data_IF_557685509498
#
_entry.id   IF_557685509498
#
_cell.length_a   1.000
_cell.length_b   1.000
_cell.length_c   1.000
_cell.angle_alpha   90.00
_cell.angle_beta   90.00
_cell.angle_gamma   90.00
#
_symmetry.space_group_name_H-M   'P 1'
#
loop_
_entity.id
_entity.type
_entity.pdbx_description
1 polymer ?
#
# COMPACT_ATOMS: atom_id res chain seq x y z
N UNK A 1 27.92 -9.31 11.73
CA UNK A 1 26.70 -10.10 12.41
C UNK A 1 26.31 -8.94 13.25
N UNK A 2 25.41 -8.65 13.35
CA UNK A 2 24.92 -7.38 14.55
C UNK A 2 24.02 -8.36 15.39
N UNK A 3 24.34 -7.71 16.95
CA UNK A 3 23.59 -9.03 17.78
C UNK A 3 22.12 -8.51 18.33
N UNK A 4 21.49 -9.73 18.16
CA UNK A 4 19.84 -9.56 18.04
C UNK A 4 19.79 -8.86 20.01
N UNK A 5 20.30 -8.74 20.89
CA UNK A 5 19.84 -9.02 22.53
C UNK A 5 20.77 -7.97 23.47
N UNK A 6 21.09 -6.80 22.49
CA UNK A 6 22.20 -6.16 23.86
C UNK A 6 21.43 -4.59 23.72
N UNK A 7 21.05 -3.75 24.72
CA UNK A 7 20.39 -3.05 25.22
C UNK A 7 20.04 -1.88 24.55
N UNK A 8 18.40 -2.04 24.36
CA UNK A 8 17.29 -1.45 23.53
C UNK A 8 17.38 -0.12 23.32
N UNK A 9 18.11 0.83 24.72
CA UNK A 9 17.68 2.35 24.64
C UNK A 9 18.83 2.93 24.67
N UNK A 10 20.11 2.77 24.26
CA UNK A 10 21.34 3.09 23.93
C UNK A 10 21.30 3.18 22.42
N UNK A 11 20.98 1.70 21.81
CA UNK A 11 21.17 1.73 20.43
C UNK A 11 19.75 2.39 19.68
N UNK A 12 18.51 2.61 20.11
CA UNK A 12 17.45 3.63 20.16
C UNK A 12 17.88 5.09 19.97
N UNK A 13 18.64 5.31 20.71
CA UNK A 13 19.25 7.08 20.72
C UNK A 13 20.19 6.91 19.74
N UNK A 14 21.04 5.78 19.74
CA UNK A 14 21.59 6.37 18.41
C UNK A 14 21.16 5.84 17.59
N UNK A 15 20.47 5.32 16.96
CA UNK A 15 19.35 4.93 15.65
C UNK A 15 18.24 6.34 15.92
N UNK A 16 17.74 6.73 16.70
CA UNK A 16 17.36 8.25 16.52
C UNK A 16 18.09 9.34 15.88
N UNK A 17 19.48 9.26 16.56
CA UNK A 17 20.47 10.18 16.36
C UNK A 17 20.77 10.07 15.01
N UNK A 18 21.24 8.96 14.38
CA UNK A 18 22.06 8.59 13.51
C UNK A 18 21.23 8.07 12.04
N UNK A 19 19.68 8.23 12.17
CA UNK A 19 19.25 7.60 11.27
C UNK A 19 18.44 8.35 10.22
N UNK A 20 17.80 9.68 11.08
CA UNK A 20 17.44 11.12 10.32
C UNK A 20 18.79 11.37 9.78
N UNK A 21 19.91 11.60 9.86
CA UNK A 21 21.32 11.83 9.42
C UNK A 21 21.65 11.08 8.33
N UNK A 22 21.42 9.49 8.42
CA UNK A 22 21.75 8.87 7.66
C UNK A 22 20.71 8.62 6.39
N UNK A 23 19.36 8.80 6.82
CA UNK A 23 18.20 9.21 5.85
C UNK A 23 18.69 10.72 5.43
N UNK A 24 19.26 11.53 5.81
CA UNK A 24 19.52 12.89 5.09
C UNK A 24 20.57 12.33 3.88
N UNK A 25 21.50 11.73 4.56
CA UNK A 25 22.75 11.25 3.84
C UNK A 25 22.42 10.35 2.61
N UNK A 26 21.37 9.42 3.03
CA UNK A 26 20.47 8.46 1.87
C UNK A 26 19.89 9.38 0.71
N UNK A 27 19.37 10.10 1.21
CA UNK A 27 18.46 10.85 0.45
C UNK A 27 19.46 12.19 -0.82
N UNK A 28 20.78 12.56 -0.06
CA UNK A 28 21.67 13.35 -0.93
C UNK A 28 22.91 12.14 -1.37
N UNK A 29 22.64 10.86 -1.32
CA UNK A 29 23.20 9.66 -2.12
C UNK A 29 23.03 9.95 -3.56
N UNK A 30 23.69 10.10 -4.87
CA UNK A 30 22.86 10.08 -6.07
C UNK A 30 23.92 9.15 -6.74
N UNK A 31 24.63 8.15 -6.33
CA UNK A 31 25.25 6.66 -6.23
C UNK A 31 24.35 5.91 -6.35
N UNK A 32 23.83 5.02 -7.26
CA UNK A 32 22.92 3.78 -7.62
C UNK A 32 23.40 2.83 -6.99
N UNK A 33 23.92 2.50 -6.45
CA UNK A 33 24.64 1.33 -5.26
C UNK A 33 23.63 0.35 -4.60
N UNK A 34 24.04 -0.59 -4.83
CA UNK A 34 23.41 -2.17 -4.12
C UNK A 34 23.14 -1.74 -2.52
N UNK A 35 24.17 -1.53 -2.54
CA UNK A 35 24.37 -0.70 -0.82
C UNK A 35 23.29 0.10 -0.13
N UNK A 36 22.75 0.98 -1.12
CA UNK A 36 21.40 1.77 -0.97
C UNK A 36 20.37 1.13 -0.36
N UNK A 37 19.88 -0.22 -1.07
CA UNK A 37 18.44 -0.46 -1.38
C UNK A 37 18.44 -1.33 -0.21
N UNK A 38 19.49 -2.01 -0.12
CA UNK A 38 19.88 -2.82 1.24
C UNK A 38 19.89 -2.34 2.70
N UNK A 39 20.30 -0.55 2.74
CA UNK A 39 20.14 0.06 3.93
C UNK A 39 18.48 0.58 4.10
N UNK A 40 17.28 0.95 3.06
CA UNK A 40 16.28 0.57 2.92
C UNK A 40 15.30 -0.33 3.42
N UNK A 41 16.06 -1.79 2.69
CA UNK A 41 15.11 -2.45 3.64
C UNK A 41 15.35 -3.23 5.09
N UNK A 42 17.02 -2.69 5.55
CA UNK A 42 17.15 -2.73 7.16
C UNK A 42 16.24 -1.78 7.47
N UNK A 43 16.13 -0.78 7.28
CA UNK A 43 15.27 0.34 7.57
C UNK A 43 13.86 0.05 7.96
N UNK A 44 13.30 -1.28 6.74
CA UNK A 44 11.79 -0.78 6.53
C UNK A 44 11.28 -1.80 7.30
N UNK A 45 12.65 -3.29 7.80
CA UNK A 45 12.49 -4.44 8.69
C UNK A 45 11.87 -3.63 10.13
N UNK A 46 12.99 -2.83 10.28
CA UNK A 46 13.23 -2.18 11.54
C UNK A 46 11.97 -1.63 11.90
N UNK A 47 11.46 -0.63 11.66
CA UNK A 47 10.59 0.30 11.35
C UNK A 47 9.35 -0.43 11.39
N UNK A 48 8.97 -1.62 10.62
CA UNK A 48 7.84 -2.26 11.25
C UNK A 48 7.98 -2.81 12.11
N UNK A 49 8.77 -3.34 13.30
CA UNK A 49 9.56 -4.11 14.74
C UNK A 49 9.40 -2.75 15.54
N UNK A 50 8.82 -1.37 15.53
CA UNK A 50 9.14 -0.67 16.15
C UNK A 50 7.29 0.03 16.64
N UNK A 51 7.23 0.99 18.15
CA UNK A 51 5.81 1.35 18.03
C UNK A 51 5.78 2.93 17.59
N UNK A 52 4.54 2.99 17.28
CA UNK A 52 4.08 4.03 16.75
C UNK A 52 4.67 5.52 16.19
N UNK A 53 4.66 5.58 17.56
CA UNK A 53 5.28 7.15 18.17
C UNK A 53 6.76 6.78 17.57
N UNK A 54 7.70 6.11 17.54
CA UNK A 54 9.16 6.01 17.02
C UNK A 54 8.88 5.66 15.70
N UNK A 55 8.12 5.37 14.80
CA UNK A 55 8.15 5.14 13.50
C UNK A 55 7.92 6.93 12.99
N UNK A 56 7.09 7.27 13.66
CA UNK A 56 6.95 8.42 13.09
C UNK A 56 8.15 9.03 12.91
N UNK A 57 8.94 9.29 14.25
CA UNK A 57 10.61 9.99 14.17
C UNK A 57 11.34 9.59 12.70
N UNK A 58 11.17 7.93 12.51
CA UNK A 58 12.00 7.73 10.96
C UNK A 58 11.39 7.90 9.79
N UNK A 59 10.10 7.67 9.37
CA UNK A 59 8.94 8.12 8.57
C UNK A 59 9.38 9.68 8.33
N UNK A 60 9.72 10.94 9.39
CA UNK A 60 9.36 11.68 8.85
C UNK A 60 10.29 12.53 7.96
N UNK A 61 11.69 11.54 7.51
CA UNK A 61 12.24 12.06 6.51
C UNK A 61 11.74 12.30 5.27
N UNK A 62 10.78 10.87 4.84
CA UNK A 62 10.60 10.70 3.77
C UNK A 62 9.39 11.51 3.56
N UNK A 63 8.72 12.06 4.64
CA UNK A 63 7.67 13.41 4.18
C UNK A 63 7.94 14.42 3.51
N UNK A 64 9.66 14.58 3.76
CA UNK A 64 10.20 16.11 2.92
C UNK A 64 10.04 16.11 1.41
N UNK A 65 9.36 17.41 1.34
CA UNK A 65 9.64 17.46 -0.23
C UNK A 65 10.66 17.60 -1.02
N UNK A 66 11.87 17.74 -0.33
CA UNK A 66 13.45 17.53 -0.78
C UNK A 66 13.72 15.85 -1.28
N UNK A 67 12.84 14.98 -0.70
CA UNK A 67 13.27 13.41 -0.97
C UNK A 67 13.65 13.24 -2.68
N UNK A 68 14.05 12.42 -2.87
CA UNK A 68 13.92 12.02 -4.25
C UNK A 68 12.92 10.79 -4.18
N UNK A 69 12.36 11.04 -5.79
CA UNK A 69 10.83 10.20 -5.56
C UNK A 69 11.26 8.91 -5.97
N UNK A 70 12.72 8.75 -6.48
CA UNK A 70 13.52 7.47 -6.64
C UNK A 70 13.28 6.95 -5.19
N UNK A 71 14.55 7.18 -4.50
CA UNK A 71 14.22 6.62 -3.52
C UNK A 71 13.05 6.44 -2.43
N UNK A 72 11.98 7.52 -2.15
CA UNK A 72 10.59 6.76 -2.28
C UNK A 72 10.44 5.73 -3.12
N UNK A 73 10.08 5.39 -4.23
CA UNK A 73 9.84 4.45 -5.05
C UNK A 73 10.58 2.99 -3.79
N UNK A 74 11.70 3.22 -3.88
CA UNK A 74 12.38 2.04 -3.16
C UNK A 74 11.90 2.01 -2.02
N UNK A 75 11.59 2.70 -1.23
CA UNK A 75 11.58 2.93 0.32
C UNK A 75 9.91 2.13 0.22
N UNK A 76 9.31 2.88 -0.67
CA UNK A 76 7.84 1.97 -0.42
C UNK A 76 7.71 -0.14 -0.92
N UNK A 77 8.86 -0.17 -1.55
CA UNK A 77 9.15 -1.34 -2.08
C UNK A 77 10.04 -2.03 -0.87
N UNK A 78 10.30 -1.33 -0.23
CA UNK A 78 11.03 -2.07 0.97
C UNK A 78 10.19 -2.22 2.29
N UNK A 79 9.39 -1.32 2.32
CA UNK A 79 8.37 -1.78 3.53
C UNK A 79 7.31 -2.77 3.04
N UNK A 80 7.20 -2.99 1.48
CA UNK A 80 5.97 -4.16 1.38
C UNK A 80 6.71 -5.34 1.49
N UNK A 81 8.16 -5.38 1.29
CA UNK A 81 9.18 -6.48 1.28
C UNK A 81 8.76 -7.19 2.71
N UNK A 82 9.13 -6.27 3.66
CA UNK A 82 9.60 -6.33 5.04
C UNK A 82 7.81 -6.89 5.40
N UNK A 83 6.72 -6.44 4.86
CA UNK A 83 5.74 -6.63 6.13
C UNK A 83 5.64 -8.22 5.40
N UNK A 84 5.71 -8.03 4.01
CA UNK A 84 5.36 -9.79 3.73
C UNK A 84 6.15 -10.74 4.37
N UNK A 85 6.87 -10.45 5.27
CA UNK A 85 7.95 -11.22 6.03
C UNK A 85 7.65 -11.09 7.47
N UNK A 86 7.29 -10.08 7.96
CA UNK A 86 6.79 -9.70 9.89
C UNK A 86 5.51 -10.12 9.68
N UNK A 87 4.77 -9.72 8.83
CA UNK A 87 3.33 -9.44 8.72
C UNK A 87 2.93 -8.69 10.27
N UNK A 88 3.56 -6.99 10.06
CA UNK A 88 3.14 -6.21 10.69
C UNK A 88 2.03 -5.36 10.18
N UNK A 89 0.83 -5.78 10.28
CA UNK A 89 -0.32 -5.24 9.32
C UNK A 89 -0.61 -3.20 9.54
N UNK A 90 -0.62 -3.45 11.40
CA UNK A 90 -1.04 -2.25 11.68
C UNK A 90 -0.12 -1.04 11.50
N UNK A 91 1.38 -2.06 12.00
CA UNK A 91 2.37 -0.77 11.06
C UNK A 91 2.85 -0.42 9.80
N UNK A 92 2.09 -1.34 9.18
CA UNK A 92 2.38 -1.19 7.70
C UNK A 92 1.28 0.04 7.79
N UNK A 93 0.31 -0.21 7.75
CA UNK A 93 -0.89 0.88 7.64
C UNK A 93 -0.79 1.73 8.07
N UNK A 94 -0.01 1.77 8.98
CA UNK A 94 0.29 3.24 9.97
C UNK A 94 1.60 4.36 9.07
N UNK A 95 2.07 3.83 8.45
CA UNK A 95 3.12 3.96 7.93
C UNK A 95 2.77 4.38 6.34
N UNK A 96 2.04 4.17 5.89
CA UNK A 96 1.36 3.89 4.46
C UNK A 96 0.31 5.50 4.78
N UNK A 97 -0.20 5.35 5.95
CA UNK A 97 -1.30 6.26 6.16
C UNK A 97 -0.20 8.07 6.53
N UNK A 98 0.68 7.70 6.97
CA UNK A 98 1.73 8.87 7.13
C UNK A 98 2.20 9.46 6.03
N UNK A 99 2.43 8.81 5.25
CA UNK A 99 3.34 9.02 3.65
C UNK A 99 2.05 9.41 2.99
N UNK A 100 0.86 9.20 3.16
CA UNK A 100 -0.12 9.85 2.23
C UNK A 100 -0.35 11.09 1.30
N UNK A 101 0.03 11.83 2.31
CA UNK A 101 -0.26 14.02 1.64
C UNK A 101 1.68 13.54 1.16
N UNK A 102 2.44 13.08 1.24
CA UNK A 102 3.57 13.00 0.61
C UNK A 102 3.21 12.50 -1.19
N UNK A 103 3.06 11.36 -0.66
CA UNK A 103 2.49 10.62 -1.99
C UNK A 103 1.47 11.63 -3.44
N UNK A 104 0.35 12.27 -2.62
CA UNK A 104 -0.40 13.04 -2.69
C UNK A 104 -0.47 14.23 -3.75
N UNK A 105 1.38 14.58 -3.64
CA UNK A 105 1.66 16.05 -3.70
C UNK A 105 2.16 15.93 -5.19
N UNK A 106 2.92 14.07 -5.19
CA UNK A 106 3.72 13.94 -6.26
C UNK A 106 3.20 14.67 -7.58
N UNK A 107 3.99 15.18 -8.59
CA UNK A 107 3.22 16.03 -9.92
C UNK A 107 3.71 14.48 -11.22
N UNK A 108 2.31 14.94 -11.74
CA UNK A 108 2.41 13.67 -12.76
C UNK A 108 3.79 13.70 -13.83
N UNK A 109 4.33 14.41 -13.49
CA UNK A 109 4.94 14.72 -15.54
C UNK A 109 6.38 14.14 -14.53
N UNK A 110 7.16 13.54 -13.92
CA UNK A 110 8.21 13.09 -13.14
C UNK A 110 7.96 11.62 -13.76
N UNK A 111 9.36 11.67 -14.55
CA UNK A 111 9.05 10.19 -15.05
C UNK A 111 9.52 8.65 -14.10
N UNK A 112 8.95 8.76 -13.15
CA UNK A 112 8.97 7.27 -12.04
C UNK A 112 7.22 7.89 -11.34
N UNK A 113 7.13 8.60 -11.67
CA UNK A 113 5.11 8.81 -11.25
C UNK A 113 4.64 7.88 -11.17
N UNK A 114 4.26 7.01 -12.36
CA UNK A 114 3.09 5.72 -12.45
C UNK A 114 3.83 5.00 -11.28
N UNK A 115 5.35 4.39 -11.40
CA UNK A 115 5.08 3.25 -10.79
C UNK A 115 5.47 3.79 -9.42
N UNK A 116 5.33 4.97 -8.79
CA UNK A 116 5.67 5.63 -7.57
C UNK A 116 3.72 5.23 -6.80
N UNK A 117 2.91 5.62 -7.88
CA UNK A 117 2.04 5.55 -7.81
C UNK A 117 1.55 3.84 -7.40
N UNK A 118 1.92 3.45 -8.16
CA UNK A 118 1.35 1.83 -8.72
C UNK A 118 1.94 1.00 -7.46
N UNK A 119 3.22 1.12 -6.98
CA UNK A 119 3.54 0.76 -5.45
C UNK A 119 2.73 1.00 -4.60
N UNK A 120 2.91 2.27 -4.31
CA UNK A 120 1.62 3.02 -2.93
C UNK A 120 0.69 2.52 -2.88
N UNK A 121 -0.32 2.29 -4.26
CA UNK A 121 -1.43 2.13 -4.38
C UNK A 121 -1.32 0.45 -4.48
N UNK A 122 -0.33 -0.69 -4.20
CA UNK A 122 0.33 -2.10 -4.33
C UNK A 122 -0.72 -2.54 -5.60
N UNK A 123 -0.49 -1.75 -6.78
CA UNK A 123 -0.91 -2.47 -8.02
C UNK A 123 -0.22 -3.86 -8.35
N UNK A 124 1.57 -3.65 -8.64
CA UNK A 124 2.15 -4.50 -8.67
C UNK A 124 2.10 -6.27 -7.73
N UNK A 125 1.52 -5.50 -6.49
CA UNK A 125 1.79 -6.74 -5.50
C UNK A 125 0.77 -7.99 -5.51
N UNK A 126 1.55 -8.78 -5.58
CA UNK A 126 0.90 -10.28 -5.91
C UNK A 126 1.24 -11.52 -5.32
N UNK A 127 1.24 -11.10 -3.84
CA UNK A 127 1.44 -12.18 -2.58
C UNK A 127 -0.11 -12.78 -2.17
N UNK A 128 0.02 -14.45 -3.03
CA UNK A 128 -0.98 -14.84 -2.15
C UNK A 128 -1.41 -14.63 -0.77
N UNK A 129 -0.75 -14.10 0.18
CA UNK A 129 -0.78 -13.79 2.00
C UNK A 129 -0.87 -12.23 1.87
N UNK A 130 -1.90 -11.93 0.79
CA UNK A 130 -2.59 -10.66 1.35
C UNK A 130 -3.86 -10.56 1.89
N UNK A 131 -3.64 -11.66 3.35
CA UNK A 131 -4.76 -11.56 4.10
C UNK A 131 -5.45 -10.53 5.09
N UNK A 132 -4.47 -9.34 4.70
CA UNK A 132 -5.05 -8.60 6.24
C UNK A 132 -5.28 -6.77 5.56
N UNK A 133 -6.21 -6.75 4.83
CA UNK A 133 -6.59 -5.59 4.39
C UNK A 133 -8.05 -5.93 5.41
N UNK A 134 -7.53 -5.28 6.58
CA UNK A 134 -8.88 -4.86 7.43
C UNK A 134 -9.80 -4.06 7.43
N UNK A 135 -10.63 -4.18 7.90
CA UNK A 135 -12.01 -3.34 7.47
C UNK A 135 -11.27 -1.73 8.32
N UNK A 136 -10.81 -1.49 9.33
CA UNK A 136 -9.92 -0.61 9.61
C UNK A 136 -9.22 0.14 8.46
N UNK A 137 -9.12 -0.11 7.60
CA UNK A 137 -8.07 0.05 6.26
C UNK A 137 -8.96 0.51 5.25
N UNK A 138 -10.33 -0.01 5.34
CA UNK A 138 -11.32 0.61 4.45
C UNK A 138 -11.25 1.99 3.99
N UNK A 139 -11.13 2.69 5.18
CA UNK A 139 -11.25 4.29 4.77
C UNK A 139 -9.75 4.84 4.35
N UNK A 140 -8.70 4.12 3.94
CA UNK A 140 -7.75 4.39 3.04
C UNK A 140 -7.86 4.66 1.58
N UNK A 141 -8.81 3.69 0.81
CA UNK A 141 -9.02 3.21 0.04
C UNK A 141 -10.64 3.77 -0.23
N UNK A 142 -11.67 3.85 0.11
CA UNK A 142 -13.13 4.27 0.05
C UNK A 142 -13.33 5.50 0.50
N UNK A 143 -12.44 6.46 0.71
CA UNK A 143 -12.40 7.84 1.42
C UNK A 143 -11.46 8.69 0.70
N UNK A 144 -10.09 8.34 1.32
CA UNK A 144 -8.94 8.61 0.74
C UNK A 144 -8.58 8.86 -0.90
N UNK A 145 -8.03 7.38 -1.51
CA UNK A 145 -8.42 7.38 -2.56
C UNK A 145 -8.71 7.79 -3.31
N UNK A 146 -9.94 6.82 -3.15
CA UNK A 146 -11.13 7.70 -3.93
C UNK A 146 -11.77 9.18 -4.20
N UNK A 147 -11.60 10.29 -2.89
CA UNK A 147 -11.56 11.51 -3.17
C UNK A 147 -10.82 12.38 -3.87
N UNK A 148 -9.55 11.67 -3.84
CA UNK A 148 -8.13 12.42 -4.01
C UNK A 148 -7.46 12.63 -5.01
N UNK A 149 -7.79 11.34 -5.65
CA UNK A 149 -7.19 11.13 -7.22
C UNK A 149 -8.02 10.39 -8.00
N UNK A 150 -9.30 11.01 -8.25
CA UNK A 150 -10.41 10.51 -8.91
C UNK A 150 -9.78 10.39 -10.82
N UNK A 151 -8.80 11.08 -10.72
CA UNK A 151 -8.06 10.87 -12.19
C UNK A 151 -7.35 10.20 -12.81
N UNK A 152 -6.82 9.23 -11.98
CA UNK A 152 -5.38 7.99 -12.47
C UNK A 152 -6.35 6.61 -12.75
N UNK A 153 -6.53 6.39 -13.73
CA UNK A 153 -6.54 4.84 -13.94
C UNK A 153 -6.22 3.92 -13.09
N UNK A 154 -5.09 3.88 -12.44
CA UNK A 154 -4.55 3.27 -11.78
C UNK A 154 -4.87 2.99 -10.53
N UNK A 155 -5.35 3.91 -9.95
CA UNK A 155 -6.36 3.45 -8.66
C UNK A 155 -7.75 2.96 -9.05
N UNK A 156 -8.18 2.79 -9.54
CA UNK A 156 -9.15 1.95 -10.55
C UNK A 156 -8.80 0.23 -10.44
N UNK A 157 -7.89 0.45 -10.93
CA UNK A 157 -6.99 -0.89 -11.43
C UNK A 157 -6.23 -1.34 -9.56
N UNK A 158 -5.99 -0.23 -8.75
CA UNK A 158 -5.67 -1.08 -7.65
C UNK A 158 -6.49 -1.20 -6.94
N UNK A 159 -7.82 -0.50 -6.81
CA UNK A 159 -9.26 -0.97 -6.25
C UNK A 159 -9.75 -2.34 -6.32
N UNK A 160 -9.65 -2.62 -7.80
CA UNK A 160 -10.24 -4.15 -8.02
C UNK A 160 -9.52 -5.04 -7.65
N UNK A 161 -7.75 -4.85 -8.22
CA UNK A 161 -6.54 -5.39 -7.23
C UNK A 161 -6.69 -5.87 -5.88
N UNK A 162 -6.97 -5.22 -5.12
CA UNK A 162 -6.87 -5.29 -3.96
C UNK A 162 -8.42 -6.32 -3.58
N UNK A 163 -9.21 -5.70 -4.13
CA UNK A 163 -10.91 -6.30 -3.64
C UNK A 163 -10.55 -8.06 -4.42
N UNK A 164 -10.01 -8.37 -5.61
CA UNK A 164 -9.58 -9.86 -5.89
C UNK A 164 -8.73 -10.64 -4.57
N UNK A 165 -8.17 -9.45 -3.96
CA UNK A 165 -7.15 -10.00 -3.33
C UNK A 165 -7.72 -10.11 -1.55
N UNK A 166 -9.14 -9.61 -1.67
CA UNK A 166 -9.24 -10.03 0.05
C UNK A 166 -10.82 -10.92 -0.13
N UNK A 167 -10.63 -11.96 1.27
CA UNK A 167 -11.62 -12.55 1.18
C UNK A 167 -13.05 -12.06 2.16
N UNK A 168 -12.83 -10.90 2.28
CA UNK A 168 -13.12 -10.22 4.18
C UNK A 168 -14.84 -9.84 2.82
N UNK A 169 -15.92 -10.84 3.04
CA UNK A 169 -17.42 -9.96 2.41
C UNK A 169 -17.65 -8.54 2.38
N UNK A 170 -17.78 -7.86 3.92
CA UNK A 170 -18.23 -6.43 3.63
C UNK A 170 -17.09 -5.32 3.12
N UNK A 171 -15.78 -5.86 3.13
CA UNK A 171 -14.78 -4.95 2.10
C UNK A 171 -15.49 -5.06 0.79
N UNK A 172 -15.64 -6.44 0.09
CA UNK A 172 -16.39 -6.54 -1.06
C UNK A 172 -17.71 -6.35 -1.39
N UNK A 173 -18.20 -6.35 -0.65
CA UNK A 173 -20.06 -5.39 -0.68
C UNK A 173 -19.57 -4.17 -0.71
N UNK A 174 -18.79 -3.28 0.13
CA UNK A 174 -18.38 -2.01 0.03
C UNK A 174 -17.69 -1.87 -1.75
N UNK A 175 -16.64 -2.67 -2.03
CA UNK A 175 -15.87 -2.70 -2.85
C UNK A 175 -16.82 -2.52 -4.21
N UNK A 176 -18.02 -3.08 -4.03
CA UNK A 176 -19.30 -2.86 -5.46
C UNK A 176 -19.54 -1.45 -5.79
N UNK A 177 -19.48 -1.07 -4.42
CA UNK A 177 -20.40 0.48 -4.36
C UNK A 177 -19.00 1.29 -4.94
N UNK A 178 -18.22 1.18 -4.27
CA UNK A 178 -16.66 2.27 -4.98
C UNK A 178 -16.22 1.72 -6.48
N UNK A 179 -16.71 0.12 -7.17
CA UNK A 179 -16.53 0.61 -8.48
C UNK A 179 -17.53 1.34 -9.24
N UNK A 180 -18.81 1.01 -8.52
CA UNK A 180 -19.87 2.02 -9.56
C UNK A 180 -19.49 3.29 -9.64
N UNK A 181 -19.27 3.98 -8.33
CA UNK A 181 -18.71 5.82 -8.25
C UNK A 181 -18.16 5.54 -9.60
N UNK A 182 -17.11 4.79 -9.22
CA UNK A 182 -15.61 5.35 -10.07
C UNK A 182 -16.50 5.14 -11.56
N UNK A 183 -17.14 4.04 -11.87
CA UNK A 183 -17.56 3.63 -13.72
C UNK A 183 -18.22 4.89 -14.00
N UNK A 184 -19.42 5.54 -12.73
CA UNK A 184 -20.29 6.33 -13.09
C UNK A 184 -19.85 7.81 -13.16
N UNK A 185 -18.94 7.86 -12.81
CA UNK A 185 -18.05 9.66 -12.85
C UNK A 185 -17.01 9.51 -13.72
N UNK A 186 -16.34 8.45 -14.11
CA UNK A 186 -15.32 8.55 -15.26
C UNK A 186 -15.16 7.34 -16.54
N UNK A 187 -16.55 7.98 -17.03
CA UNK A 187 -16.50 7.07 -18.40
C UNK A 187 -15.87 7.20 -19.99
N UNK A 188 -14.84 7.61 -19.53
CA UNK A 188 -13.44 7.27 -20.16
C UNK A 188 -12.31 7.34 -19.69
N UNK A 189 -12.33 6.07 -18.71
CA UNK A 189 -10.83 5.70 -18.34
C UNK A 189 -10.31 5.43 -19.49
N UNK A 190 -8.68 5.70 -19.11
CA UNK A 190 -8.05 5.89 -19.77
C UNK A 190 -7.40 4.95 -20.74
N UNK A 191 -7.44 4.43 -21.45
CA UNK A 191 -7.08 3.19 -22.87
C UNK A 191 -5.85 2.03 -22.11
N UNK A 192 -4.81 3.09 -21.68
CA UNK A 192 -3.38 2.60 -21.31
C UNK A 192 -3.87 1.47 -20.06
N UNK A 193 -4.79 1.68 -19.56
CA UNK A 193 -4.68 0.04 -18.48
C UNK A 193 -6.32 -0.33 -19.09
N UNK A 194 -7.09 -0.56 -19.98
CA UNK A 194 -8.15 -0.85 -20.15
C UNK A 194 -7.84 -2.66 -19.76
N UNK A 195 -7.12 -3.56 -20.44
CA UNK A 195 -7.00 -4.88 -20.61
C UNK A 195 -7.03 -5.30 -19.47
N UNK A 196 -5.88 -4.75 -18.56
CA UNK A 196 -5.91 -5.22 -16.91
C UNK A 196 -6.66 -4.93 -16.15
N UNK A 197 -7.87 -3.83 -16.28
CA UNK A 197 -8.85 -3.31 -15.53
C UNK A 197 -10.20 -4.35 -15.85
N UNK A 198 -10.40 -4.66 -16.94
CA UNK A 198 -11.51 -5.60 -17.55
C UNK A 198 -10.96 -7.18 -17.27
N UNK A 199 -10.01 -7.32 -16.92
CA UNK A 199 -9.31 -8.71 -16.70
C UNK A 199 -9.53 -8.86 -15.32
N UNK A 200 -9.37 -8.16 -14.61
CA UNK A 200 -9.10 -7.99 -12.99
C UNK A 200 -10.83 -7.90 -12.56
N UNK A 201 -11.86 -7.19 -13.62
CA UNK A 201 -13.11 -6.47 -13.01
C UNK A 201 -14.12 -7.93 -13.05
N UNK A 202 -13.46 -8.95 -14.55
CA UNK A 202 -14.43 -9.62 -14.71
C UNK A 202 -14.09 -10.81 -13.33
N UNK A 203 -12.57 -11.32 -13.27
CA UNK A 203 -12.49 -11.90 -12.35
C UNK A 203 -13.20 -11.35 -11.15
N UNK A 204 -13.40 -10.61 -10.14
CA UNK A 204 -13.83 -9.77 -9.06
C UNK A 204 -15.22 -10.39 -9.38
N UNK A 205 -16.01 -9.71 -10.32
CA UNK A 205 -17.73 -9.72 -10.75
C UNK A 205 -17.97 -11.40 -10.49
N UNK A 206 -17.30 -12.37 -11.55
CA UNK A 206 -17.56 -13.52 -11.47
C UNK A 206 -17.56 -14.30 -9.74
N UNK A 207 -16.49 -13.96 -9.36
CA UNK A 207 -16.50 -14.59 -7.89
C UNK A 207 -17.32 -13.90 -6.58
N UNK A 208 -17.43 -12.94 -7.21
CA UNK A 208 -18.50 -12.20 -6.27
C UNK A 208 -20.29 -12.63 -6.41
N UNK A 209 -20.60 -12.73 -8.02
CA UNK A 209 -21.88 -13.84 -8.63
C UNK A 209 -21.76 -15.19 -7.60
N UNK A 210 -20.90 -15.57 -8.56
CA UNK A 210 -21.11 -17.19 -7.70
C UNK A 210 -20.97 -17.64 -5.80
N UNK A 211 -20.45 -16.14 -4.94
CA UNK A 211 -20.59 -16.53 -3.69
C UNK A 211 -22.05 -15.91 -3.33
N UNK A 212 -22.47 -14.93 -4.27
CA UNK A 212 -23.82 -14.63 -3.70
C UNK A 212 -25.05 -15.44 -4.20
N UNK A 213 -24.67 -16.40 -5.02
CA UNK A 213 -25.87 -16.96 -5.43
C UNK A 213 -25.46 -18.96 -4.52
N UNK A 214 -24.75 -19.10 -3.99
CA UNK A 214 -24.73 -20.19 -2.88
C UNK A 214 -24.95 -19.74 -1.78
N UNK A 215 -24.82 -18.23 -1.44
CA UNK A 215 -26.03 -18.15 -0.18
C UNK A 215 -27.05 -17.76 -0.33
N UNK A 216 -27.62 -17.85 -1.30
CA UNK A 216 -29.09 -17.47 -1.45
C UNK A 216 -29.27 -19.01 -1.89
N UNK A 217 -28.73 -20.19 -2.25
CA UNK A 217 -29.06 -21.45 -2.26
C UNK A 217 -29.45 -22.05 -0.74
N UNK A 218 -28.04 -21.70 0.27
CA UNK A 218 -28.17 -21.96 1.72
C UNK A 218 -29.17 -21.64 2.28
N UNK A 219 -29.33 -20.37 2.24
CA UNK A 219 -31.20 -20.20 3.06
C UNK A 219 -32.44 -20.48 2.24
N UNK A 220 -32.57 -20.44 0.64
CA UNK A 220 -33.78 -21.27 0.94
C UNK A 220 -33.28 -22.54 0.84
N UNK A 221 -32.75 -23.45 1.65
CA UNK A 221 -32.95 -24.56 1.97
C UNK A 221 -33.15 -24.31 3.18
N UNK A 222 -32.60 -23.43 3.94
CA UNK A 222 -32.56 -23.31 5.55
C UNK A 222 -34.42 -23.52 6.27
N UNK A 223 -34.82 -22.24 4.63
CA UNK A 223 -36.33 -21.94 5.05
C UNK A 223 -37.56 -23.28 4.86
N UNK A 224 -37.17 -24.43 4.58
CA UNK A 224 -37.31 -25.98 3.61
C UNK A 224 -38.03 -26.88 4.79
N UNK A 225 -36.78 -26.69 5.80
CA UNK A 225 -36.83 -27.35 7.22
C UNK A 225 -37.12 -26.87 8.57
#
# INVERSE_FOLDING_TARGET
>A
MIPYNIQKEIYLKIYEKTLPKIANKLLDYNDKNTSYIQILEKAAYFFLEKEKEEIDVFVNPFKKDTVDKKIIKEFLNSVINAQDKLNRNDKFWYIWNELYDKIKKINSHIPDYEEIIENYLLVNYNSSKWINLKKENLDFYGTKILKHLEKNPVIFLSIIKMLNLTVDKEIRDKGIFWISMVISQNSALILKYQGKIIESLNNFIQEYIKEYREEIKKDTNKKRD
#
